data_IF_152613386109
#
_entry.id   IF_152613386109
#
_cell.length_a   1.000
_cell.length_b   1.000
_cell.length_c   1.000
_cell.angle_alpha   90.00
_cell.angle_beta   90.00
_cell.angle_gamma   90.00
#
_symmetry.space_group_name_H-M   'P 1'
#
loop_
_entity.id
_entity.type
_entity.pdbx_description
1 polymer ?
#
# COMPACT_ATOMS: atom_id res chain seq x y z
N UNK A 1 28.50 -37.42 46.29
CA UNK A 1 29.16 -36.19 46.33
C UNK A 1 29.27 -35.35 44.67
N UNK A 2 28.48 -34.61 44.71
CA UNK A 2 28.04 -33.92 43.65
C UNK A 2 29.42 -33.17 42.96
N UNK A 3 29.15 -32.34 41.84
CA UNK A 3 30.28 -31.86 41.50
C UNK A 3 29.63 -31.39 39.66
N UNK A 4 28.64 -30.20 39.99
CA UNK A 4 28.19 -29.73 38.30
C UNK A 4 29.81 -28.92 37.57
N UNK A 5 30.42 -28.61 37.27
CA UNK A 5 30.59 -27.62 36.73
C UNK A 5 30.13 -26.58 35.77
N UNK A 6 29.90 -25.74 36.60
CA UNK A 6 29.37 -24.36 35.98
C UNK A 6 29.72 -23.96 35.30
N UNK A 7 28.76 -23.45 33.63
CA UNK A 7 28.78 -23.74 32.61
C UNK A 7 28.62 -22.28 32.48
N UNK A 8 29.94 -21.64 32.81
CA UNK A 8 30.61 -20.06 32.87
C UNK A 8 30.24 -19.34 31.23
N UNK A 9 29.10 -19.28 30.51
CA UNK A 9 28.94 -18.92 29.01
C UNK A 9 29.52 -17.23 29.49
N UNK A 10 30.28 -17.12 29.06
CA UNK A 10 31.33 -15.55 29.12
C UNK A 10 30.33 -15.11 27.92
N UNK A 11 29.41 -13.87 28.56
CA UNK A 11 28.83 -13.28 27.38
C UNK A 11 30.14 -12.40 26.72
N UNK A 12 30.46 -12.54 25.12
CA UNK A 12 31.51 -11.47 25.11
C UNK A 12 30.54 -9.78 25.03
N UNK A 13 31.35 -9.06 25.72
CA UNK A 13 30.76 -7.62 25.38
C UNK A 13 30.82 -7.06 24.27
N UNK A 14 30.23 -7.23 23.22
CA UNK A 14 30.40 -6.61 21.88
C UNK A 14 30.59 -5.04 22.25
N UNK A 15 31.78 -4.49 22.19
CA UNK A 15 31.92 -2.95 21.56
C UNK A 15 31.34 -2.22 20.55
N UNK A 16 30.80 -1.24 20.88
CA UNK A 16 29.79 -0.46 19.79
C UNK A 16 30.78 0.66 19.60
N UNK A 17 31.27 1.15 18.70
CA UNK A 17 31.71 2.72 18.35
C UNK A 17 30.88 3.47 18.84
N UNK A 18 31.23 4.53 18.96
CA UNK A 18 30.48 6.08 19.88
C UNK A 18 29.35 6.05 18.31
N UNK A 19 29.96 5.78 17.10
CA UNK A 19 29.58 6.41 16.37
C UNK A 19 28.46 5.23 15.85
N UNK A 20 28.47 4.36 16.15
CA UNK A 20 27.85 3.33 15.91
C UNK A 20 26.42 3.74 16.92
N UNK A 21 26.16 3.61 18.43
CA UNK A 21 25.73 3.84 19.15
C UNK A 21 24.97 5.21 18.85
N UNK A 22 25.10 6.05 17.93
CA UNK A 22 24.95 7.67 17.91
C UNK A 22 23.80 7.25 16.48
N UNK A 23 24.31 6.35 15.75
CA UNK A 23 23.77 5.82 14.38
C UNK A 23 22.50 4.98 14.85
N UNK A 24 22.61 4.06 15.39
CA UNK A 24 21.39 3.16 16.42
C UNK A 24 20.41 4.52 16.40
N UNK A 25 20.78 5.19 17.36
CA UNK A 25 19.92 6.23 18.15
C UNK A 25 19.30 6.56 17.13
N UNK A 26 19.50 7.26 16.37
CA UNK A 26 19.15 8.58 15.22
C UNK A 26 17.85 7.48 14.33
N UNK A 27 18.80 6.53 13.92
CA UNK A 27 17.17 5.43 12.81
C UNK A 27 15.99 5.28 14.09
N UNK A 28 16.71 4.75 15.62
CA UNK A 28 15.56 4.46 16.55
C UNK A 28 14.41 5.83 16.26
N UNK A 29 15.30 7.19 16.55
CA UNK A 29 14.22 8.43 16.28
C UNK A 29 13.32 8.52 15.02
N UNK A 30 14.24 8.00 13.83
CA UNK A 30 13.15 8.38 12.75
C UNK A 30 12.08 7.12 12.62
N UNK A 31 12.36 5.80 13.37
CA UNK A 31 11.23 4.75 12.99
C UNK A 31 10.13 5.24 14.19
N UNK A 32 10.54 5.81 15.13
CA UNK A 32 9.29 6.19 15.93
C UNK A 32 8.43 7.04 15.86
N UNK A 33 8.98 7.95 14.48
CA UNK A 33 8.24 8.80 13.64
C UNK A 33 6.96 8.44 13.29
N UNK A 34 5.75 9.64 13.31
CA UNK A 34 4.42 8.46 12.98
C UNK A 34 4.26 8.79 11.27
N UNK A 35 5.35 9.68 10.90
CA UNK A 35 5.12 9.47 9.21
C UNK A 35 6.25 7.73 9.01
N UNK A 36 6.63 7.10 9.67
CA UNK A 36 7.77 5.84 9.51
C UNK A 36 6.24 5.05 9.39
N UNK A 37 5.52 4.93 10.25
CA UNK A 37 4.38 4.15 10.41
C UNK A 37 3.06 4.51 9.31
N UNK A 38 3.20 5.52 9.30
CA UNK A 38 2.32 5.62 7.96
C UNK A 38 2.96 5.46 6.53
N UNK A 39 4.12 5.61 6.37
CA UNK A 39 5.20 5.00 5.36
C UNK A 39 4.63 3.68 5.25
N UNK A 40 4.82 2.55 6.26
CA UNK A 40 4.57 1.39 6.21
C UNK A 40 3.05 0.96 6.01
N UNK A 41 2.50 1.68 6.15
CA UNK A 41 0.83 1.35 6.34
C UNK A 41 0.75 1.42 4.66
N UNK A 42 1.21 2.82 3.86
CA UNK A 42 1.12 2.75 2.23
C UNK A 42 1.49 2.00 1.90
N UNK A 43 3.01 1.52 2.12
CA UNK A 43 3.66 0.74 1.57
C UNK A 43 3.00 -1.42 1.30
N UNK A 44 2.24 -0.96 2.96
CA UNK A 44 1.06 -2.44 2.65
C UNK A 44 0.25 -2.20 1.83
N UNK A 45 -0.72 -1.07 2.08
CA UNK A 45 -2.21 -0.70 0.85
C UNK A 45 -1.20 -0.69 -0.04
N UNK A 46 -0.44 -0.22 -1.10
CA UNK A 46 0.22 -0.66 -2.12
C UNK A 46 0.44 -2.02 -2.77
N UNK A 47 1.27 -2.66 -1.89
CA UNK A 47 1.21 -4.59 -1.88
C UNK A 47 -0.37 -4.86 -1.63
N UNK A 48 -1.32 -4.34 -1.39
CA UNK A 48 -2.97 -5.19 -0.98
C UNK A 48 -2.79 -4.54 -2.95
N UNK A 49 -3.05 -3.65 -3.25
CA UNK A 49 -3.66 -2.88 -4.66
C UNK A 49 -2.82 -3.52 -5.50
N UNK A 50 -1.67 -3.84 -5.67
CA UNK A 50 -0.84 -4.57 -6.61
C UNK A 50 -1.85 -5.73 -6.77
N UNK A 51 -1.75 -6.93 -5.60
CA UNK A 51 -2.53 -8.15 -5.43
C UNK A 51 -3.67 -8.05 -6.62
N UNK A 52 -4.37 -7.05 -5.77
CA UNK A 52 -5.55 -6.69 -6.35
C UNK A 52 -5.81 -6.78 -8.11
N UNK A 53 -4.61 -5.73 -8.49
CA UNK A 53 -4.49 -4.92 -9.57
C UNK A 53 -3.93 -6.66 -10.75
N UNK A 54 -3.01 -7.24 -10.52
CA UNK A 54 -2.78 -8.40 -10.79
C UNK A 54 -3.73 -9.86 -11.06
N UNK A 55 -4.24 -9.63 -10.52
CA UNK A 55 -5.25 -10.41 -10.44
C UNK A 55 -6.63 -10.17 -10.95
N UNK A 56 -6.96 -9.02 -11.00
CA UNK A 56 -7.72 -8.56 -12.14
C UNK A 56 -7.10 -8.57 -13.46
N UNK A 57 -5.83 -8.26 -13.68
CA UNK A 57 -5.41 -8.47 -15.37
C UNK A 57 -5.38 -10.06 -15.08
N UNK A 58 -4.91 -10.47 -14.64
CA UNK A 58 -5.00 -12.29 -15.04
C UNK A 58 -6.25 -12.58 -15.42
N UNK A 59 -7.44 -12.52 -14.29
CA UNK A 59 -8.65 -13.17 -14.82
C UNK A 59 -9.53 -12.51 -15.94
N UNK A 60 -9.00 -11.21 -16.19
CA UNK A 60 -10.01 -10.35 -17.30
C UNK A 60 -8.79 -10.96 -18.66
N UNK A 61 -7.68 -11.03 -19.05
CA UNK A 61 -6.72 -11.73 -20.02
C UNK A 61 -6.98 -13.40 -19.84
N UNK A 62 -7.34 -13.90 -19.04
CA UNK A 62 -8.10 -15.30 -19.14
C UNK A 62 -9.43 -15.66 -19.40
N UNK A 63 -10.08 -14.42 -19.57
CA UNK A 63 -12.07 -14.29 -19.91
C UNK A 63 -11.51 -14.16 -21.56
N UNK A 64 -10.69 -13.24 -21.63
CA UNK A 64 -10.57 -12.23 -22.90
C UNK A 64 -9.97 -13.79 -23.82
N UNK A 65 -9.31 -14.47 -23.84
CA UNK A 65 -9.10 -15.42 -24.49
C UNK A 65 -9.95 -16.32 -25.15
N UNK A 66 -11.34 -16.34 -24.05
CA UNK A 66 -11.91 -17.36 -25.03
C UNK A 66 -12.89 -16.93 -25.42
N UNK A 67 -13.65 -15.41 -24.65
CA UNK A 67 -14.80 -14.09 -25.57
C UNK A 67 -14.41 -14.13 -27.03
N UNK A 68 -13.30 -13.82 -26.78
CA UNK A 68 -12.55 -13.11 -28.56
C UNK A 68 -12.28 -14.20 -29.19
N UNK A 69 -12.14 -15.34 -28.20
CA UNK A 69 -11.82 -16.47 -29.50
C UNK A 69 -13.31 -16.96 -30.68
N UNK A 70 -12.65 -17.56 -31.87
CA UNK A 70 -13.75 -18.43 -32.77
C UNK A 70 -13.77 -20.13 -32.11
N UNK A 71 -13.20 -20.11 -30.64
CA UNK A 71 -13.34 -21.69 -29.73
C UNK A 71 -14.91 -21.64 -29.40
N UNK A 72 -15.40 -22.74 -29.76
CA UNK A 72 -16.82 -23.19 -29.14
C UNK A 72 -16.30 -23.96 -28.21
N UNK A 73 -17.40 -23.60 -27.14
CA UNK A 73 -17.08 -23.66 -25.22
C UNK A 73 -16.93 -25.16 -25.31
N UNK A 74 -17.75 -26.23 -26.33
CA UNK A 74 -17.32 -27.40 -26.39
C UNK A 74 -16.12 -28.53 -26.57
N UNK A 75 -14.95 -27.29 -26.89
CA UNK A 75 -13.80 -27.41 -27.04
C UNK A 75 -12.67 -27.14 -26.44
N UNK A 76 -13.39 -26.51 -24.88
CA UNK A 76 -12.82 -25.84 -24.30
C UNK A 76 -12.07 -27.18 -22.92
N UNK A 77 -11.00 -27.35 -22.73
CA UNK A 77 -10.61 -28.43 -21.52
C UNK A 77 -11.09 -27.75 -20.30
N UNK A 78 -11.02 -28.76 -19.27
CA UNK A 78 -11.29 -28.49 -17.51
C UNK A 78 -10.75 -27.81 -17.45
N UNK A 79 -9.06 -27.65 -17.38
CA UNK A 79 -8.45 -27.12 -17.25
C UNK A 79 -8.42 -25.37 -17.22
N UNK A 80 -9.16 -24.45 -18.38
CA UNK A 80 -9.49 -23.80 -18.73
C UNK A 80 -10.31 -23.34 -17.85
N UNK A 81 -11.35 -24.23 -17.37
CA UNK A 81 -12.29 -24.04 -15.91
C UNK A 81 -12.11 -23.50 -14.73
N UNK A 82 -11.01 -24.66 -14.50
CA UNK A 82 -10.27 -24.97 -13.35
C UNK A 82 -9.61 -23.30 -13.08
N UNK A 83 -9.07 -22.91 -13.74
CA UNK A 83 -8.22 -21.76 -13.89
C UNK A 83 -9.00 -20.80 -14.37
N UNK A 84 -9.98 -20.38 -14.64
CA UNK A 84 -10.84 -19.72 -14.31
C UNK A 84 -11.44 -19.20 -12.70
N UNK A 85 -12.15 -20.63 -12.31
CA UNK A 85 -12.48 -20.72 -11.21
C UNK A 85 -11.68 -19.85 -10.07
N UNK A 86 -10.18 -20.49 -10.14
CA UNK A 86 -9.04 -19.78 -9.51
C UNK A 86 -9.03 -18.27 -9.28
N UNK A 87 -8.42 -17.52 -10.61
CA UNK A 87 -8.56 -16.44 -11.03
C UNK A 87 -10.02 -15.85 -10.44
N UNK A 88 -10.97 -16.21 -10.45
CA UNK A 88 -12.20 -15.24 -10.08
C UNK A 88 -12.14 -15.21 -8.57
N UNK A 89 -11.58 -16.39 -7.94
CA UNK A 89 -11.62 -16.42 -6.46
C UNK A 89 -10.57 -15.62 -6.06
N UNK A 90 -9.16 -15.66 -6.28
CA UNK A 90 -8.43 -15.09 -6.41
C UNK A 90 -8.46 -13.45 -6.57
N UNK A 91 -8.96 -12.71 -7.50
CA UNK A 91 -9.51 -11.79 -7.29
C UNK A 91 -10.48 -10.95 -6.39
N UNK A 92 -11.70 -11.64 -6.15
CA UNK A 92 -12.79 -11.19 -5.36
C UNK A 92 -12.04 -11.60 -4.26
N UNK A 93 -11.44 -12.00 -3.75
CA UNK A 93 -10.43 -12.09 -2.37
C UNK A 93 -9.35 -10.95 -2.13
N UNK A 94 -9.05 -10.47 -3.14
CA UNK A 94 -8.17 -9.37 -3.35
C UNK A 94 -9.06 -8.43 -2.80
N UNK A 95 -10.38 -8.03 -3.58
CA UNK A 95 -10.97 -6.78 -3.30
C UNK A 95 -10.86 -6.68 -1.85
N UNK A 96 -11.67 -7.68 -1.02
CA UNK A 96 -11.40 -7.83 0.31
C UNK A 96 -9.55 -6.98 1.36
N UNK A 97 -8.56 -8.18 0.65
CA UNK A 97 -7.41 -7.59 1.31
C UNK A 97 -7.41 -5.58 1.25
N UNK A 98 -7.89 -5.42 -0.05
CA UNK A 98 -7.48 -4.01 -0.37
C UNK A 98 -8.42 -3.15 0.74
N UNK A 99 -9.67 -3.93 0.74
CA UNK A 99 -10.53 -2.69 1.61
C UNK A 99 -9.73 -2.65 2.83
N UNK A 100 -9.39 -3.61 3.39
CA UNK A 100 -9.02 -4.08 5.36
C UNK A 100 -7.94 -3.23 4.96
N UNK A 101 -6.86 -3.04 4.29
CA UNK A 101 -5.60 -2.37 4.06
C UNK A 101 -5.59 -1.22 3.94
N UNK A 102 -7.14 -1.01 3.28
CA UNK A 102 -7.69 1.20 3.39
C UNK A 102 -7.91 1.01 4.81
N UNK A 103 -8.64 0.27 5.36
CA UNK A 103 -9.66 0.39 6.79
C UNK A 103 -8.33 0.47 7.53
N UNK A 104 -7.12 -0.07 7.76
CA UNK A 104 -6.32 -0.55 8.46
C UNK A 104 -5.52 1.15 8.80
N UNK A 105 -5.08 1.97 7.08
CA UNK A 105 -4.55 3.04 7.06
C UNK A 105 -5.66 4.17 7.78
N UNK A 106 -6.88 4.68 7.49
CA UNK A 106 -7.40 5.27 7.87
C UNK A 106 -7.53 5.03 9.64
N UNK A 107 -7.18 3.86 10.19
CA UNK A 107 -7.40 4.02 11.83
C UNK A 107 -6.42 4.05 12.60
N UNK A 108 -5.01 4.20 11.38
CA UNK A 108 -3.54 4.03 11.89
C UNK A 108 -3.46 5.76 11.19
N UNK A 109 -4.12 6.34 10.48
CA UNK A 109 -3.66 8.09 10.79
C UNK A 109 -4.34 8.72 11.67
N UNK A 110 -5.82 7.88 11.96
CA UNK A 110 -6.83 8.87 12.63
C UNK A 110 -7.47 7.84 13.44
N UNK A 111 -6.70 7.29 14.70
CA UNK A 111 -7.19 6.55 15.93
C UNK A 111 -8.48 7.09 16.67
N UNK A 112 -8.38 8.19 16.74
CA UNK A 112 -9.92 8.90 17.53
C UNK A 112 -10.61 9.50 16.74
N UNK A 113 -11.97 8.57 17.03
CA UNK A 113 -13.33 9.21 16.12
C UNK A 113 -13.84 10.57 16.04
N UNK A 114 -13.49 11.02 16.65
CA UNK A 114 -14.17 12.63 17.23
C UNK A 114 -12.76 13.47 16.38
N UNK A 115 -11.56 13.09 16.04
CA UNK A 115 -11.24 14.26 15.51
C UNK A 115 -11.56 14.56 14.38
N UNK A 116 -11.82 16.03 14.22
CA UNK A 116 -11.95 16.92 13.55
C UNK A 116 -11.76 16.45 12.15
N UNK A 117 -9.71 16.14 12.14
CA UNK A 117 -9.40 15.83 10.52
C UNK A 117 -10.20 14.11 9.99
N UNK A 118 -10.52 13.27 11.09
CA UNK A 118 -11.16 12.22 10.78
C UNK A 118 -12.68 12.68 10.38
N UNK A 119 -13.31 12.85 11.08
CA UNK A 119 -15.15 13.56 10.89
C UNK A 119 -14.58 13.89 9.28
N UNK A 120 -13.96 14.65 8.95
CA UNK A 120 -14.08 15.42 7.68
C UNK A 120 -13.07 14.13 7.01
N UNK A 121 -12.42 13.73 7.03
CA UNK A 121 -11.96 12.65 6.19
C UNK A 121 -12.88 11.98 5.89
N UNK A 122 -13.89 11.15 7.08
CA UNK A 122 -14.86 10.40 6.97
C UNK A 122 -16.18 10.35 5.77
N UNK A 123 -16.64 11.83 6.30
CA UNK A 123 -17.35 12.71 5.08
C UNK A 123 -16.95 12.72 3.93
N UNK A 124 -15.89 12.82 3.49
CA UNK A 124 -15.34 12.79 1.98
C UNK A 124 -15.25 11.51 1.60
N UNK A 125 -14.94 10.30 2.32
CA UNK A 125 -14.71 8.72 1.91
C UNK A 125 -16.03 8.25 1.79
N UNK A 126 -17.01 8.86 2.61
CA UNK A 126 -18.76 7.84 2.18
C UNK A 126 -19.18 8.66 0.74
N UNK A 127 -19.00 9.76 0.87
CA UNK A 127 -19.40 10.92 -0.44
C UNK A 127 -18.75 9.92 -1.31
N UNK A 128 -17.19 9.77 -1.71
CA UNK A 128 -16.86 9.18 -2.54
C UNK A 128 -17.08 7.94 -2.73
N UNK A 129 -17.41 7.08 -1.86
CA UNK A 129 -17.52 5.60 -1.91
C UNK A 129 -19.22 5.41 -2.19
N UNK A 130 -19.89 6.07 -1.42
CA UNK A 130 -21.55 6.06 -2.44
C UNK A 130 -21.07 6.43 -3.48
N UNK A 131 -20.72 7.62 -3.71
CA UNK A 131 -20.97 8.28 -5.43
C UNK A 131 -20.27 6.49 -6.26
N UNK A 132 -18.89 6.16 -5.15
CA UNK A 132 -18.54 4.97 -6.54
C UNK A 132 -19.38 3.64 -6.32
N UNK A 133 -19.84 3.44 -5.46
CA UNK A 133 -20.07 2.10 -5.11
C UNK A 133 -21.49 1.65 -4.83
N UNK A 134 -21.76 2.76 -4.34
CA UNK A 134 -23.58 2.48 -3.90
C UNK A 134 -24.54 2.21 -4.84
N UNK A 135 -24.32 1.24 -5.87
CA UNK A 135 -25.01 0.88 -6.68
C UNK A 135 -25.12 -0.98 -6.38
N UNK A 136 -26.39 -1.25 -6.52
CA UNK A 136 -27.04 -2.83 -6.31
C UNK A 136 -26.36 -3.69 -7.00
N UNK A 137 -25.39 -3.44 -7.91
CA UNK A 137 -24.39 -4.01 -8.59
C UNK A 137 -22.78 -4.56 -7.68
N UNK A 138 -22.21 -3.44 -6.86
CA UNK A 138 -21.49 -3.62 -6.08
C UNK A 138 -21.32 -4.54 -4.66
N UNK A 139 -22.88 -3.91 -4.34
CA UNK A 139 -23.47 -4.90 -3.36
C UNK A 139 -23.22 -6.15 -3.51
N UNK A 140 -23.73 -6.83 -4.62
CA UNK A 140 -23.88 -7.59 -5.33
C UNK A 140 -22.33 -8.62 -5.32
N UNK A 141 -21.11 -7.69 -6.14
CA UNK A 141 -19.96 -7.99 -6.59
C UNK A 141 -19.23 -8.56 -5.00
N UNK A 142 -19.45 -7.29 -3.61
CA UNK A 142 -18.84 -7.88 -2.46
C UNK A 142 -20.05 -8.76 -1.50
N UNK A 143 -20.87 -9.15 -1.99
CA UNK A 143 -21.92 -10.41 -1.98
C UNK A 143 -21.02 -11.60 -2.06
N UNK A 144 -20.55 -11.38 -3.54
CA UNK A 144 -20.16 -12.76 -4.56
C UNK A 144 -19.35 -13.16 -3.78
N UNK A 145 -18.05 -12.36 -3.55
CA UNK A 145 -17.03 -12.09 -2.52
C UNK A 145 -17.18 -13.23 -1.26
N UNK A 146 -18.24 -13.25 -0.43
CA UNK A 146 -19.10 -13.87 0.71
C UNK A 146 -19.39 -15.35 0.21
N UNK A 147 -20.05 -14.99 -1.24
CA UNK A 147 -20.36 -16.65 -1.74
C UNK A 147 -19.75 -17.69 -2.02
N UNK A 148 -18.67 -17.00 -2.26
CA UNK A 148 -16.88 -17.66 -3.03
C UNK A 148 -16.11 -17.97 -1.98
N UNK A 149 -16.35 -17.53 -0.70
CA UNK A 149 -15.33 -18.09 0.36
C UNK A 149 -16.32 -18.69 1.36
N UNK A 150 -17.63 -18.13 1.42
CA UNK A 150 -18.45 -19.35 2.97
C UNK A 150 -19.57 -20.13 2.26
N UNK A 151 -19.73 -20.39 0.86
CA UNK A 151 -21.05 -21.28 0.30
C UNK A 151 -20.10 -22.14 -0.78
N UNK A 152 -20.03 -21.25 -2.05
CA UNK A 152 -19.40 -22.35 -2.87
C UNK A 152 -18.75 -21.41 -4.17
N UNK A 153 -17.37 -21.70 -4.66
CA UNK A 153 -16.85 -20.93 -5.81
C UNK A 153 -18.01 -21.15 -7.11
N UNK A 154 -18.45 -20.34 -7.45
CA UNK A 154 -19.32 -20.55 -8.28
C UNK A 154 -18.30 -20.61 -9.45
N UNK A 155 -18.93 -21.76 -10.32
CA UNK A 155 -18.52 -22.46 -11.66
C UNK A 155 -19.41 -21.50 -13.18
N UNK A 156 -18.60 -20.10 -13.20
CA UNK A 156 -19.31 -19.31 -14.21
C UNK A 156 -19.69 -20.30 -15.54
N UNK A 157 -20.97 -20.43 -16.13
CA UNK A 157 -21.77 -21.01 -16.97
C UNK A 157 -20.33 -20.53 -18.35
N UNK A 158 -19.97 -21.06 -19.24
CA UNK A 158 -19.37 -20.64 -20.89
C UNK A 158 -20.61 -20.88 -21.50
N UNK A 159 -20.98 -19.82 -22.64
CA UNK A 159 -21.81 -19.90 -23.72
C UNK A 159 -20.95 -19.21 -24.89
N UNK A 160 -21.40 -20.32 -26.35
CA UNK A 160 -20.91 -20.00 -27.47
C UNK A 160 -22.98 -19.63 -28.03
N UNK A 161 -22.66 -18.26 -28.79
CA UNK A 161 -23.97 -18.14 -29.74
C UNK A 161 -23.43 -17.88 -30.88
N UNK A 162 -23.78 -18.68 -31.65
CA UNK A 162 -24.00 -18.68 -33.51
C UNK A 162 -25.44 -18.23 -34.10
N UNK A 163 -25.03 -17.02 -34.38
CA UNK A 163 -25.69 -16.30 -35.78
C UNK A 163 -25.45 -15.92 -36.91
N UNK A 164 -26.56 -16.36 -37.50
CA UNK A 164 -26.30 -16.06 -39.07
C UNK A 164 -27.33 -15.51 -39.72
N UNK A 165 -27.14 -14.64 -40.79
CA UNK A 165 -28.07 -13.91 -41.74
C UNK A 165 -27.89 -14.70 -43.32
N UNK A 166 -29.23 -14.76 -43.83
CA UNK A 166 -29.22 -15.18 -45.20
C UNK A 166 -27.75 -14.55 -45.79
N UNK A 167 -26.67 -14.63 -46.70
CA UNK A 167 -25.67 -14.29 -47.13
C UNK A 167 -25.06 -13.55 -46.66
N UNK A 168 -25.16 -13.36 -45.03
CA UNK A 168 -24.23 -12.68 -44.26
C UNK A 168 -23.11 -13.50 -43.55
N UNK A 169 -22.45 -13.08 -42.77
CA UNK A 169 -20.69 -13.63 -42.05
C UNK A 169 -21.62 -13.82 -40.66
N UNK A 170 -21.01 -15.23 -40.85
CA UNK A 170 -21.58 -16.15 -39.19
C UNK A 170 -20.60 -15.11 -37.84
N UNK A 171 -21.92 -14.75 -37.50
CA UNK A 171 -20.75 -14.45 -35.75
C UNK A 171 -21.21 -15.11 -34.70
N UNK A 172 -20.23 -15.64 -34.20
CA UNK A 172 -19.80 -15.96 -33.00
C UNK A 172 -19.95 -15.13 -32.13
N UNK A 173 -20.48 -15.28 -30.84
CA UNK A 173 -20.28 -14.38 -29.52
C UNK A 173 -20.15 -15.74 -28.53
N UNK A 174 -18.64 -15.38 -27.47
CA UNK A 174 -18.85 -16.50 -26.76
C UNK A 174 -19.05 -15.29 -24.94
N UNK A 175 -19.74 -15.82 -23.85
CA UNK A 175 -19.99 -14.91 -22.74
C UNK A 175 -19.66 -15.78 -21.90
N UNK A 176 -19.31 -15.28 -20.69
CA UNK A 176 -19.14 -15.70 -19.28
C UNK A 176 -20.19 -15.77 -18.40
N UNK A 177 -21.48 -16.62 -18.36
CA UNK A 177 -22.87 -16.36 -17.67
C UNK A 177 -22.47 -17.04 -16.21
N UNK A 178 -23.10 -16.02 -15.11
CA UNK A 178 -23.52 -16.71 -14.03
C UNK A 178 -25.41 -17.29 -14.17
N UNK A 179 -25.71 -18.15 -13.41
CA UNK A 179 -27.24 -18.58 -12.99
C UNK A 179 -27.51 -17.83 -11.83
N UNK A 180 -28.34 -17.20 -12.01
CA UNK A 180 -29.42 -16.26 -11.22
C UNK A 180 -29.95 -17.24 -10.37
N UNK A 181 -30.74 -17.99 -10.58
CA UNK A 181 -31.56 -18.94 -9.58
C UNK A 181 -30.57 -19.92 -8.99
N UNK A 182 -29.29 -20.59 -9.85
CA UNK A 182 -28.26 -21.24 -8.67
C UNK A 182 -27.87 -20.15 -7.49
N UNK A 183 -27.83 -19.13 -7.62
CA UNK A 183 -26.62 -18.00 -6.75
C UNK A 183 -28.20 -17.82 -5.87
N UNK A 184 -29.31 -17.22 -6.43
CA UNK A 184 -30.32 -17.14 -5.09
C UNK A 184 -30.21 -18.32 -4.08
N UNK A 185 -29.93 -19.11 -4.02
CA UNK A 185 -30.17 -20.88 -3.27
C UNK A 185 -29.57 -20.12 -1.73
N UNK A 186 -28.28 -19.41 -2.15
CA UNK A 186 -27.23 -19.05 -0.74
C UNK A 186 -28.33 -17.84 -0.42
N UNK A 187 -28.48 -18.03 0.96
CA UNK A 187 -29.76 -16.53 1.64
C UNK A 187 -28.80 -15.62 2.00
N UNK A 188 -27.39 -15.50 1.66
CA UNK A 188 -26.71 -14.33 2.48
C UNK A 188 -26.24 -13.43 1.68
N UNK A 189 -26.89 -13.42 0.73
CA UNK A 189 -26.65 -11.99 -0.41
C UNK A 189 -27.65 -10.50 0.28
N UNK A 190 -28.17 -10.09 0.84
CA UNK A 190 -28.76 -8.95 1.64
C UNK A 190 -29.28 -8.47 0.30
N UNK A 191 -30.29 -7.28 1.09
CA UNK A 191 -31.36 -6.73 0.49
C UNK A 191 -31.05 -5.84 -1.17
N UNK A 192 -29.89 -5.13 -1.50
CA UNK A 192 -29.48 -4.65 -2.55
C UNK A 192 -28.76 -6.00 -3.31
N UNK A 193 -28.07 -6.78 -3.10
CA UNK A 193 -27.48 -7.39 -3.92
C UNK A 193 -28.53 -8.65 -4.29
N UNK A 194 -29.88 -9.17 -3.27
CA UNK A 194 -30.79 -9.71 -3.73
C UNK A 194 -31.86 -8.84 -5.00
N UNK A 195 -31.76 -7.75 -4.51
CA UNK A 195 -32.75 -6.67 -5.68
C UNK A 195 -31.41 -7.17 -7.41
N UNK A 196 -30.49 -6.55 -6.83
CA UNK A 196 -29.12 -6.61 -8.04
C UNK A 196 -29.85 -8.05 -8.75
N UNK A 197 -30.29 -9.29 -8.17
CA UNK A 197 -29.40 -10.32 -8.92
C UNK A 197 -31.38 -10.68 -9.08
N UNK A 198 -32.77 -10.14 -8.22
CA UNK A 198 -33.60 -10.28 -9.24
C UNK A 198 -34.12 -9.16 -10.59
N UNK A 199 -32.86 -8.43 -10.74
CA UNK A 199 -33.43 -7.75 -12.00
C UNK A 199 -32.31 -8.35 -13.02
N UNK A 200 -31.58 -8.86 -12.67
CA UNK A 200 -30.93 -10.36 -14.12
C UNK A 200 -31.67 -11.40 -14.54
N UNK A 201 -31.86 -11.84 -15.82
CA UNK A 201 -31.82 -12.29 -16.49
C UNK A 201 -31.34 -13.71 -15.77
N UNK A 202 -32.11 -14.81 -16.00
CA UNK A 202 -31.74 -16.31 -15.34
C UNK A 202 -30.14 -16.93 -15.57
N UNK A 203 -29.39 -16.05 -17.11
CA UNK A 203 -28.40 -16.15 -17.17
C UNK A 203 -27.92 -14.27 -17.68
N UNK A 204 -26.83 -14.45 -16.90
CA UNK A 204 -26.15 -13.06 -16.96
C UNK A 204 -24.87 -12.73 -17.33
N UNK A 205 -24.51 -12.09 -17.94
CA UNK A 205 -22.53 -11.84 -18.11
C UNK A 205 -22.28 -11.39 -17.21
N UNK A 206 -21.12 -12.34 -16.36
CA UNK A 206 -19.91 -11.49 -15.78
C UNK A 206 -19.08 -10.65 -16.30
N UNK A 207 -18.47 -10.70 -16.88
CA UNK A 207 -17.29 -10.09 -17.58
C UNK A 207 -17.74 -8.85 -17.48
N UNK A 208 -18.59 -8.10 -17.82
CA UNK A 208 -18.89 -6.59 -18.03
C UNK A 208 -18.87 -5.89 -16.43
N UNK A 209 -19.74 -6.78 -15.91
CA UNK A 209 -19.39 -6.92 -14.59
C UNK A 209 -18.36 -6.45 -13.86
N UNK A 210 -17.60 -7.40 -13.75
CA UNK A 210 -16.16 -7.24 -13.09
C UNK A 210 -15.30 -6.25 -13.50
N UNK A 211 -15.63 -5.87 -14.98
CA UNK A 211 -14.86 -4.81 -15.61
C UNK A 211 -15.19 -3.44 -15.42
N UNK A 212 -16.73 -3.28 -14.57
CA UNK A 212 -17.25 -1.83 -14.32
C UNK A 212 -16.60 -1.55 -12.79
N UNK A 213 -16.56 -3.16 -12.46
CA UNK A 213 -16.18 -2.86 -10.83
C UNK A 213 -14.48 -2.50 -10.27
N UNK A 214 -13.64 -3.16 -11.43
CA UNK A 214 -12.53 -2.94 -11.06
C UNK A 214 -11.92 -1.69 -11.62
N UNK A 215 -12.62 -0.98 -12.76
CA UNK A 215 -12.63 0.25 -13.38
C UNK A 215 -13.18 1.42 -12.10
N UNK A 216 -14.23 1.09 -11.24
CA UNK A 216 -14.91 1.63 -9.88
C UNK A 216 -13.61 2.10 -9.16
N UNK A 217 -13.18 0.75 -8.43
CA UNK A 217 -11.87 0.38 -7.44
C UNK A 217 -11.06 1.45 -8.09
N UNK A 218 -10.20 1.42 -9.18
CA UNK A 218 -8.74 2.04 -9.35
C UNK A 218 -9.20 3.24 -9.37
N UNK A 219 -10.53 3.88 -10.08
CA UNK A 219 -10.66 5.16 -9.40
C UNK A 219 -10.79 6.10 -8.62
N UNK A 220 -11.75 5.04 -7.48
CA UNK A 220 -11.28 5.15 -5.85
C UNK A 220 -10.40 5.24 -5.06
N UNK A 221 -9.78 4.10 -5.55
CA UNK A 221 -8.19 4.15 -5.07
C UNK A 221 -7.42 5.25 -4.90
N UNK A 222 -6.95 5.52 -6.68
CA UNK A 222 -6.43 7.03 -6.68
C UNK A 222 -6.55 8.14 -5.92
N UNK A 223 -8.23 8.55 -5.65
CA UNK A 223 -8.78 9.68 -4.82
C UNK A 223 -8.16 9.26 -3.69
N UNK A 224 -8.70 7.95 -3.23
CA UNK A 224 -8.04 7.45 -1.39
C UNK A 224 -6.25 8.09 -1.50
N UNK A 225 -5.59 7.54 -2.17
CA UNK A 225 -4.48 7.36 -1.95
C UNK A 225 -3.76 8.83 -1.79
N UNK A 226 -4.77 9.75 -2.76
CA UNK A 226 -4.01 11.10 -3.30
C UNK A 226 -4.77 11.61 -1.42
N UNK A 227 -5.84 11.75 -1.28
CA UNK A 227 -6.37 12.52 -0.02
C UNK A 227 -5.72 11.59 1.08
N UNK A 228 -4.82 10.59 1.42
CA UNK A 228 -4.34 10.23 2.30
C UNK A 228 -3.30 10.85 2.65
N UNK A 229 -2.55 10.74 1.55
CA UNK A 229 -1.18 11.52 1.36
C UNK A 229 -1.39 13.23 1.51
N UNK A 230 -2.41 13.65 1.19
CA UNK A 230 -2.16 14.78 1.39
C UNK A 230 -2.79 15.77 2.75
N UNK A 231 -3.61 15.15 3.50
CA UNK A 231 -4.23 15.00 4.74
C UNK A 231 -2.50 14.96 5.49
N UNK A 232 -1.52 13.74 5.52
CA UNK A 232 -0.80 13.40 5.95
C UNK A 232 0.68 13.98 5.64
N UNK A 233 0.34 14.87 4.21
CA UNK A 233 1.98 15.48 3.83
C UNK A 233 2.71 15.78 5.14
N UNK A 234 2.11 16.62 6.75
CA UNK A 234 3.38 17.25 7.11
C UNK A 234 4.25 16.11 8.02
N UNK A 235 3.44 15.11 8.59
CA UNK A 235 4.33 13.37 8.82
C UNK A 235 5.11 12.57 8.19
N UNK A 236 4.88 13.08 6.27
CA UNK A 236 5.44 12.67 5.69
C UNK A 236 6.80 13.34 5.32
N UNK A 237 7.04 14.46 5.26
CA UNK A 237 8.05 15.79 4.97
C UNK A 237 8.46 15.77 6.08
N UNK A 238 7.99 15.55 7.26
CA UNK A 238 9.13 15.42 8.71
C UNK A 238 9.84 13.74 8.33
N UNK A 239 9.35 12.88 8.35
CA UNK A 239 10.38 11.66 7.89
C UNK A 239 10.82 11.89 7.20
N UNK A 240 10.14 12.41 5.91
CA UNK A 240 11.88 12.90 5.09
C UNK A 240 12.70 13.81 4.85
N UNK A 241 12.77 14.73 6.00
CA UNK A 241 13.64 15.59 6.15
C UNK A 241 14.39 15.19 6.92
N UNK A 242 14.15 14.03 8.21
CA UNK A 242 14.88 13.47 9.67
C UNK A 242 15.77 12.27 8.44
N UNK A 243 15.08 11.43 7.71
CA UNK A 243 15.61 10.62 6.85
C UNK A 243 16.98 11.31 6.19
N UNK A 244 16.69 12.33 5.63
CA UNK A 244 17.90 13.12 4.68
C UNK A 244 19.08 13.46 5.82
N UNK A 245 18.80 14.54 6.53
CA UNK A 245 18.95 14.76 7.62
C UNK A 245 20.47 13.78 8.48
N UNK A 246 19.59 12.70 8.32
CA UNK A 246 20.77 11.26 8.99
C UNK A 246 21.34 10.87 7.58
N UNK A 247 21.32 10.88 6.88
CA UNK A 247 22.18 10.18 5.48
C UNK A 247 23.31 11.53 5.22
N UNK A 248 22.99 13.04 5.36
CA UNK A 248 24.20 14.25 5.75
C UNK A 248 24.98 13.74 6.63
N UNK A 249 24.73 13.74 7.75
CA UNK A 249 25.28 13.47 8.91
C UNK A 249 26.18 12.37 8.93
N UNK A 250 25.12 11.51 8.40
CA UNK A 250 26.30 10.25 8.23
C UNK A 250 27.56 11.05 7.01
N UNK A 251 27.07 11.15 5.96
CA UNK A 251 27.99 12.03 5.38
C UNK A 251 29.18 12.58 5.80
N UNK A 252 29.16 13.34 6.31
CA UNK A 252 29.92 14.30 7.04
C UNK A 252 30.84 13.69 8.21
N UNK A 253 30.07 12.82 8.59
CA UNK A 253 30.91 11.76 9.65
C UNK A 253 32.13 10.92 9.17
N UNK A 254 31.77 10.24 7.90
CA UNK A 254 32.48 9.73 6.98
C UNK A 254 32.86 10.67 5.55
N UNK A 255 33.46 11.83 6.28
CA UNK A 255 33.75 12.25 4.70
C UNK A 255 35.10 12.12 4.38
N UNK A 256 35.00 11.76 2.45
CA UNK A 256 36.21 11.38 2.42
C UNK A 256 36.27 12.49 1.08
N UNK A 257 37.40 13.30 1.02
CA UNK A 257 37.88 14.19 -0.20
C UNK A 257 37.90 13.42 -1.61
N UNK A 258 37.02 13.97 -2.56
CA UNK A 258 36.74 12.95 -4.00
C UNK A 258 38.64 12.82 -4.15
N UNK A 259 39.31 13.56 -4.18
CA UNK A 259 41.03 13.31 -4.73
C UNK A 259 41.06 12.08 -4.07
N UNK A 260 40.83 11.75 -2.94
CA UNK A 260 41.34 10.57 -1.74
C UNK A 260 40.88 9.21 -2.38
N UNK A 261 39.79 9.27 -2.92
CA UNK A 261 38.68 8.36 -3.44
C UNK A 261 39.55 7.68 -5.50
N UNK A 262 40.26 9.32 -5.70
CA UNK A 262 40.99 8.72 -6.87
C UNK A 262 42.30 8.28 -6.65
N UNK A 263 42.82 8.69 -5.64
CA UNK A 263 44.25 7.80 -5.30
C UNK A 263 44.87 8.69 -5.33
N UNK A 264 44.86 9.91 -5.09
CA UNK A 264 45.92 11.16 -5.26
C UNK A 264 46.78 11.46 -4.13
N UNK A 265 47.93 11.57 -4.07
CA UNK A 265 48.40 11.70 -2.51
C UNK A 265 48.23 13.47 -1.60
N UNK A 266 47.44 13.89 -2.40
CA UNK A 266 47.56 15.02 -2.08
C UNK A 266 46.37 15.88 -2.78
N UNK A 267 45.78 16.71 -1.90
CA UNK A 267 44.77 17.73 -2.57
C UNK A 267 44.74 18.36 -3.79
N UNK A 268 44.10 19.32 -4.35
CA UNK A 268 44.27 20.18 -5.73
C UNK A 268 44.76 21.13 -4.86
N UNK A 269 45.49 22.53 -5.59
CA UNK A 269 45.70 23.64 -5.56
C UNK A 269 44.68 24.27 -4.53
N UNK A 270 44.72 24.83 -3.29
CA UNK A 270 43.30 25.35 -3.47
C UNK A 270 42.57 24.92 -2.73
N UNK A 271 42.79 23.63 -2.12
CA UNK A 271 41.50 23.22 -1.42
C UNK A 271 41.35 22.89 0.08
N UNK A 272 40.57 22.73 0.47
CA UNK A 272 40.66 22.96 2.24
C UNK A 272 39.16 21.79 3.00
N UNK A 273 39.57 21.20 3.39
CA UNK A 273 38.40 20.34 4.57
C UNK A 273 37.49 20.99 5.11
N UNK A 274 38.00 21.64 5.74
CA UNK A 274 37.33 22.64 6.17
C UNK A 274 36.00 23.44 5.47
N UNK A 275 36.19 23.94 4.15
CA UNK A 275 35.18 24.29 3.18
C UNK A 275 34.20 23.67 3.07
N UNK A 276 34.57 22.34 2.40
CA UNK A 276 33.80 21.14 2.31
C UNK A 276 32.87 20.64 3.44
N UNK A 277 33.58 20.30 4.42
CA UNK A 277 32.98 20.09 5.00
C UNK A 277 31.79 21.14 5.76
N UNK A 278 32.07 22.52 5.46
CA UNK A 278 31.18 23.19 5.85
C UNK A 278 29.97 23.69 5.07
N UNK A 279 30.14 23.29 3.42
CA UNK A 279 29.39 22.95 2.41
C UNK A 279 28.32 21.80 3.16
N UNK A 280 29.19 20.58 3.61
CA UNK A 280 28.07 19.46 3.94
C UNK A 280 27.25 20.03 4.82
N UNK A 281 28.21 20.71 6.04
CA UNK A 281 26.86 21.20 7.46
C UNK A 281 25.78 21.90 6.71
N UNK A 282 25.84 23.09 5.58
CA UNK A 282 25.25 23.68 5.15
C UNK A 282 23.88 23.16 4.31
N UNK A 283 24.44 21.54 3.81
CA UNK A 283 23.34 21.37 3.27
C UNK A 283 22.45 20.07 4.16
N UNK A 284 23.24 19.59 5.39
CA UNK A 284 22.49 19.19 6.03
C UNK A 284 21.52 19.88 7.10
N UNK A 285 21.71 21.37 7.48
CA UNK A 285 21.08 21.92 7.86
C UNK A 285 20.02 22.57 7.03
N UNK A 286 19.51 22.73 5.93
CA UNK A 286 18.59 22.89 5.04
C UNK A 286 17.42 21.77 5.63
N UNK A 287 17.75 20.60 5.98
CA UNK A 287 16.90 19.32 6.43
C UNK A 287 16.71 19.26 7.46
N UNK A 288 17.26 19.59 8.66
CA UNK A 288 17.52 19.56 9.73
C UNK A 288 16.42 20.13 10.84
N UNK A 289 16.29 19.85 12.08
CA UNK A 289 15.09 20.70 13.06
C UNK A 289 16.93 22.57 13.23
N UNK A 290 15.65 23.32 13.29
CA UNK A 290 16.29 24.44 13.16
C UNK A 290 16.97 24.86 15.13
N UNK A 291 17.77 23.65 15.26
CA UNK A 291 18.36 23.97 16.44
C UNK A 291 19.48 24.12 16.39
N UNK A 292 20.01 25.61 16.38
CA UNK A 292 20.79 26.30 17.15
C UNK A 292 19.73 26.79 18.36
N UNK A 293 20.13 25.99 19.51
CA UNK A 293 19.13 26.31 20.66
C UNK A 293 17.69 26.98 20.85
N UNK A 294 16.98 26.03 20.15
CA UNK A 294 15.85 26.65 20.58
C UNK A 294 15.26 27.21 21.83
N UNK A 295 15.64 28.33 22.00
CA UNK A 295 15.49 29.10 23.37
C UNK A 295 13.94 29.85 23.62
N UNK A 296 13.52 29.15 24.24
CA UNK A 296 11.61 29.09 24.45
C UNK A 296 11.78 30.11 26.04
N UNK A 297 11.69 31.63 25.75
CA UNK A 297 11.43 32.49 26.86
C UNK A 297 10.26 32.46 27.84
N UNK A 298 10.53 31.89 29.34
CA UNK A 298 9.20 31.43 29.43
C UNK A 298 8.55 33.18 29.90
N UNK A 299 7.39 33.05 30.59
CA UNK A 299 6.39 34.10 31.14
C UNK A 299 7.75 35.08 32.35
N UNK A 300 8.13 34.06 32.71
CA UNK A 300 8.94 34.87 33.63
C UNK A 300 10.26 34.92 33.57
N UNK A 301 10.54 35.06 31.73
CA UNK A 301 11.74 35.86 31.65
C UNK A 301 13.08 34.55 31.04
N UNK A 302 13.25 33.17 31.73
CA UNK A 302 14.04 32.38 31.53
C UNK A 302 14.23 31.64 30.15
N UNK A 303 14.82 31.42 30.08
CA UNK A 303 15.69 31.08 28.87
C UNK A 303 15.70 29.01 28.96
N UNK A 304 14.79 28.77 28.54
CA UNK A 304 14.89 27.21 28.42
C UNK A 304 14.99 27.04 27.39
N UNK A 305 16.26 25.63 27.51
CA UNK A 305 16.72 24.84 26.13
C UNK A 305 15.67 23.71 25.96
N UNK A 306 15.36 23.94 24.41
CA UNK A 306 14.25 22.90 24.14
C UNK A 306 15.28 21.12 23.76
N UNK A 307 15.17 20.19 24.77
CA UNK A 307 16.07 19.17 23.91
C UNK A 307 15.80 18.61 22.18
N UNK A 308 16.93 19.38 21.79
CA UNK A 308 16.31 18.60 20.40
C UNK A 308 16.94 17.02 20.29
N UNK A 309 16.08 16.43 19.84
CA UNK A 309 15.95 14.92 19.56
C UNK A 309 17.47 14.47 18.91
N UNK A 310 18.29 15.32 18.83
CA UNK A 310 19.49 15.31 17.98
C UNK A 310 20.62 15.23 18.88
N UNK A 311 20.05 16.14 20.03
CA UNK A 311 21.50 16.21 21.29
C UNK A 311 21.13 15.14 22.12
N UNK A 312 22.95 14.69 22.75
CA UNK A 312 23.93 15.51 22.31
C UNK A 312 24.95 15.49 21.25
N UNK A 313 25.21 16.20 19.89
CA UNK A 313 26.39 15.82 19.13
C UNK A 313 27.30 14.61 19.63
N UNK A 314 28.05 13.74 19.18
CA UNK A 314 29.02 12.63 19.39
C UNK A 314 30.09 14.12 19.54
N UNK A 315 31.09 13.45 20.29
CA UNK A 315 32.53 14.52 20.71
C UNK A 315 33.00 14.77 19.42
N UNK A 316 33.59 15.92 19.36
CA UNK A 316 33.95 16.27 17.85
C UNK A 316 35.86 15.42 18.44
N UNK A 317 35.83 14.52 17.64
CA UNK A 317 37.43 13.80 17.73
C UNK A 317 38.33 14.32 16.76
#
# INVERSE_FOLDING_TARGET
MTSDPDDDVTVEEVYKSPFVIEMDRRKAHIEALPGARFKEDLEALNRASYVFGTNGQELAAHVWRFVNSQMNVQNLDHQYMNELVRLLHNYLTSVSSLIDAQRVVVRHCWPDEKDPERVAFQAEYDKQRTGTFETDEAAFVTKLRNYCTHYAIPLPGLGTSISHSWGGPVIQVNTLQLDRDRLLRWSGWGGSAKSYLGAQPDKFDLAPIIERYMTATRTFYEWFWNEVNERNRSIRDELQEKAKELFLWHQECNYMPDWFHEGRESGPPGWSAARDLAHLRAERFAYGTRGYVTHTVTRDGVIEMREDPWWPFPDRV
#
